data_IF_789139154438
#
_entry.id   IF_789139154438
#
_cell.length_a   1.000
_cell.length_b   1.000
_cell.length_c   1.000
_cell.angle_alpha   90.00
_cell.angle_beta   90.00
_cell.angle_gamma   90.00
#
_symmetry.space_group_name_H-M   'P 1'
#
loop_
_entity.id
_entity.type
_entity.pdbx_description
1 polymer ?
#
# COMPACT_ATOMS: atom_id res chain seq x y z
N UNK A 1 -42.49 25.89 48.77
CA UNK A 1 -42.48 24.65 49.32
C UNK A 1 -42.37 23.32 48.87
N UNK A 2 -41.60 23.13 49.84
CA UNK A 2 -41.00 21.38 49.16
C UNK A 2 -40.14 21.93 48.44
N UNK A 3 -38.55 21.34 48.22
CA UNK A 3 -37.81 20.78 49.58
C UNK A 3 -37.42 19.26 48.70
N UNK A 4 -36.15 18.29 48.44
CA UNK A 4 -35.86 17.20 48.56
C UNK A 4 -35.93 16.23 48.32
N UNK A 5 -35.53 14.98 47.40
CA UNK A 5 -34.05 14.55 47.90
C UNK A 5 -33.61 13.70 46.29
N UNK A 6 -32.44 14.08 46.35
CA UNK A 6 -31.77 12.36 46.71
C UNK A 6 -31.80 11.20 46.53
N UNK A 7 -31.32 10.07 45.96
CA UNK A 7 -30.00 10.05 45.49
C UNK A 7 -29.78 9.14 44.11
N UNK A 8 -28.98 8.28 43.83
CA UNK A 8 -27.49 7.74 44.47
C UNK A 8 -26.83 7.32 43.36
N UNK A 9 -25.83 6.63 43.64
CA UNK A 9 -24.86 5.95 42.51
C UNK A 9 -24.55 4.48 42.85
N UNK A 10 -24.41 3.69 41.44
CA UNK A 10 -23.82 2.38 41.14
C UNK A 10 -22.25 2.32 40.54
N UNK A 11 -21.25 1.46 41.23
CA UNK A 11 -20.42 1.20 40.99
C UNK A 11 -20.26 -0.30 40.41
N UNK A 12 -19.99 -0.69 39.07
CA UNK A 12 -19.84 -2.37 39.46
C UNK A 12 -18.28 -2.61 39.01
N UNK A 13 -17.65 -3.04 40.52
CA UNK A 13 -16.41 -3.35 40.51
C UNK A 13 -16.13 -4.96 39.75
N UNK A 14 -15.61 -5.03 38.70
CA UNK A 14 -15.07 -7.13 38.78
C UNK A 14 -13.59 -7.30 38.57
N UNK A 15 -13.82 -8.22 40.17
CA UNK A 15 -12.37 -8.37 40.24
C UNK A 15 -12.02 -10.44 40.40
N UNK A 16 -11.88 -10.88 39.77
CA UNK A 16 -11.12 -12.64 39.96
C UNK A 16 -9.83 -12.41 39.62
N UNK A 17 -8.73 -12.92 40.18
CA UNK A 17 -8.12 -13.90 41.02
C UNK A 17 -8.36 -15.25 39.95
N UNK A 18 -7.03 -14.97 39.12
CA UNK A 18 -5.91 -16.22 39.43
C UNK A 18 -5.87 -17.80 39.44
N UNK A 19 -5.15 -17.92 38.47
CA UNK A 19 -5.00 -19.55 39.03
C UNK A 19 -3.18 -19.37 38.51
N UNK A 20 -2.50 -20.18 39.24
CA UNK A 20 -1.04 -20.74 38.67
C UNK A 20 -0.72 -21.42 38.03
N UNK A 21 0.39 -22.13 37.12
CA UNK A 21 0.71 -23.30 36.46
C UNK A 21 2.17 -22.95 36.26
N UNK A 22 3.06 -23.36 36.84
CA UNK A 22 4.51 -23.15 36.61
C UNK A 22 4.74 -24.79 35.84
N UNK A 23 4.79 -24.92 34.66
CA UNK A 23 6.14 -26.18 34.20
C UNK A 23 6.92 -25.79 33.95
N UNK A 24 8.20 -26.68 34.46
CA UNK A 24 9.66 -26.72 34.17
C UNK A 24 10.19 -27.73 33.94
N UNK A 25 10.66 -27.79 32.71
CA UNK A 25 11.02 -28.69 31.46
C UNK A 25 11.41 -28.10 30.67
N UNK A 26 12.67 -28.25 29.85
CA UNK A 26 13.78 -28.84 29.97
C UNK A 26 14.77 -28.61 28.47
N UNK A 27 15.90 -27.67 28.46
CA UNK A 27 16.45 -27.24 27.12
C UNK A 27 17.08 -28.32 26.35
N UNK A 28 17.00 -29.14 24.89
CA UNK A 28 17.91 -29.87 24.24
C UNK A 28 18.70 -29.08 23.17
N UNK A 29 20.30 -29.49 23.63
CA UNK A 29 20.82 -29.38 22.98
C UNK A 29 21.67 -30.52 22.48
N UNK A 30 22.91 -30.68 21.83
CA UNK A 30 22.64 -31.28 20.57
C UNK A 30 23.57 -32.88 20.59
N UNK A 31 23.03 -34.07 19.96
CA UNK A 31 23.94 -34.78 19.73
C UNK A 31 24.55 -35.21 18.57
N UNK A 32 25.64 -35.40 17.82
CA UNK A 32 26.89 -35.83 16.76
C UNK A 32 28.15 -35.94 17.61
N UNK A 33 28.04 -37.61 17.25
CA UNK A 33 28.95 -37.75 16.67
C UNK A 33 28.13 -39.24 15.70
N UNK A 34 29.05 -40.03 14.50
CA UNK A 34 30.31 -40.00 14.44
C UNK A 34 31.12 -40.56 12.86
N UNK A 35 31.79 -41.12 12.42
CA UNK A 35 32.44 -40.32 10.60
C UNK A 35 32.24 -41.83 9.91
N UNK A 36 31.84 -41.66 8.51
CA UNK A 36 31.85 -42.83 7.69
C UNK A 36 32.95 -42.49 6.43
N UNK A 37 33.99 -43.45 6.41
CA UNK A 37 34.94 -43.39 5.58
C UNK A 37 35.02 -43.74 4.07
N UNK A 38 35.51 -42.76 3.03
CA UNK A 38 35.39 -43.33 1.70
C UNK A 38 35.06 -44.00 0.69
N UNK A 39 35.15 -43.94 -0.53
CA UNK A 39 35.77 -44.04 -1.45
C UNK A 39 35.67 -43.54 -2.57
N UNK A 40 37.05 -43.17 -3.56
CA UNK A 40 36.64 -42.29 -4.75
C UNK A 40 37.71 -43.38 -5.99
N UNK A 41 36.73 -43.70 -7.05
CA UNK A 41 38.06 -43.74 -8.08
C UNK A 41 36.90 -43.13 -9.27
N UNK A 42 37.69 -43.36 -10.75
CA UNK A 42 38.72 -42.08 -11.16
C UNK A 42 37.97 -41.76 -12.39
N UNK A 43 38.62 -40.35 -12.80
CA UNK A 43 38.70 -39.51 -14.08
C UNK A 43 39.22 -40.19 -15.39
N UNK A 44 38.38 -40.56 -16.71
CA UNK A 44 38.81 -40.74 -17.61
C UNK A 44 38.03 -39.56 -18.74
N UNK A 45 39.30 -39.68 -19.70
CA UNK A 45 39.00 -38.61 -20.91
C UNK A 45 38.88 -39.42 -22.43
N UNK A 46 39.22 -38.99 -23.89
CA UNK A 46 37.71 -38.47 -23.96
C UNK A 46 37.49 -39.58 -25.23
N UNK A 47 35.98 -39.09 -25.75
CA UNK A 47 36.70 -38.92 -26.95
C UNK A 47 36.19 -37.89 -28.30
N UNK A 48 36.75 -37.44 -29.13
CA UNK A 48 36.10 -36.54 -30.22
C UNK A 48 34.72 -36.03 -30.87
N UNK A 49 34.05 -35.22 -30.38
CA UNK A 49 33.80 -34.12 -31.32
C UNK A 49 32.75 -34.40 -32.31
N UNK A 50 31.31 -33.58 -32.07
CA UNK A 50 30.83 -32.85 -33.60
C UNK A 50 30.45 -31.46 -32.93
N UNK A 51 30.24 -30.59 -34.52
CA UNK A 51 30.14 -29.22 -34.37
C UNK A 51 28.61 -29.05 -33.85
N UNK A 52 28.98 -27.83 -33.06
CA UNK A 52 27.58 -26.77 -32.45
C UNK A 52 28.02 -25.36 -32.87
N UNK A 53 26.74 -25.13 -33.27
CA UNK A 53 26.59 -23.97 -34.08
C UNK A 53 27.19 -23.00 -33.09
N UNK A 54 27.05 -21.28 -33.70
CA UNK A 54 27.34 -20.40 -32.88
C UNK A 54 25.76 -20.18 -31.91
N UNK A 55 25.95 -20.78 -31.06
CA UNK A 55 24.47 -20.81 -30.22
C UNK A 55 24.16 -19.77 -29.30
N UNK A 56 23.59 -18.64 -29.54
CA UNK A 56 23.27 -17.02 -29.09
C UNK A 56 23.15 -17.83 -27.60
N UNK A 57 24.30 -17.62 -26.57
CA UNK A 57 23.91 -17.45 -25.22
C UNK A 57 23.52 -15.93 -24.65
N UNK A 58 22.02 -16.26 -24.85
CA UNK A 58 21.22 -15.30 -24.05
C UNK A 58 21.47 -15.34 -22.49
N UNK A 59 21.59 -13.90 -21.97
CA UNK A 59 22.34 -14.42 -20.76
C UNK A 59 20.40 -14.50 -19.68
N UNK A 60 20.60 -15.74 -19.25
CA UNK A 60 19.55 -16.24 -18.52
C UNK A 60 19.69 -16.10 -17.18
N UNK A 61 21.01 -16.30 -16.79
CA UNK A 61 21.76 -16.27 -15.56
C UNK A 61 21.31 -14.40 -14.80
N UNK A 62 21.15 -13.44 -15.35
CA UNK A 62 21.08 -12.27 -14.94
C UNK A 62 19.73 -12.04 -14.18
N UNK A 63 18.52 -12.30 -15.36
CA UNK A 63 17.00 -12.72 -14.89
C UNK A 63 17.11 -13.17 -13.31
N UNK A 64 17.80 -14.30 -13.65
CA UNK A 64 17.57 -15.18 -12.45
C UNK A 64 17.90 -15.22 -10.92
N UNK A 65 18.26 -14.40 -10.62
CA UNK A 65 18.93 -13.33 -9.29
C UNK A 65 19.14 -11.88 -9.32
N UNK A 66 17.92 -11.76 -9.76
CA UNK A 66 17.63 -9.88 -9.52
C UNK A 66 17.78 -9.63 -7.84
N UNK A 67 16.77 -10.33 -7.27
CA UNK A 67 16.62 -10.14 -5.73
C UNK A 67 17.39 -11.09 -4.78
N UNK A 68 17.80 -11.48 -3.75
CA UNK A 68 17.61 -12.22 -2.61
C UNK A 68 16.87 -12.86 -1.60
N UNK A 69 16.60 -13.72 -1.03
CA UNK A 69 15.79 -14.28 -0.18
C UNK A 69 14.80 -13.09 0.30
N UNK A 70 15.46 -12.19 0.84
CA UNK A 70 14.75 -10.84 1.43
C UNK A 70 13.94 -10.26 0.98
N UNK A 71 14.39 -10.21 -0.55
CA UNK A 71 13.73 -9.35 -1.18
C UNK A 71 14.62 -8.25 -1.72
N UNK A 72 15.88 -8.26 -0.94
CA UNK A 72 17.00 -7.07 -1.33
C UNK A 72 17.72 -7.28 -3.06
N UNK A 73 17.81 -6.40 -3.81
CA UNK A 73 18.97 -6.43 -4.36
C UNK A 73 20.25 -6.97 -4.39
N UNK A 74 21.13 -7.41 -5.38
CA UNK A 74 22.79 -7.72 -4.68
C UNK A 74 23.55 -6.42 -4.56
N UNK A 75 24.15 -6.13 -4.17
CA UNK A 75 24.85 -4.99 -4.07
C UNK A 75 26.21 -5.35 -5.42
N UNK A 76 26.19 -6.09 -6.24
CA UNK A 76 27.25 -6.43 -7.21
C UNK A 76 26.74 -5.91 -8.68
N UNK A 77 25.21 -5.05 -8.43
CA UNK A 77 24.92 -4.31 -9.24
C UNK A 77 23.76 -2.87 -9.28
N UNK A 78 24.52 -1.74 -10.18
CA UNK A 78 23.89 -0.47 -9.61
C UNK A 78 22.83 -0.68 -9.41
N UNK A 79 21.76 0.18 -8.64
CA UNK A 79 20.09 0.27 -8.51
C UNK A 79 19.72 0.89 -9.10
N UNK A 80 20.41 1.66 -10.52
CA UNK A 80 19.07 1.96 -11.26
C UNK A 80 19.15 0.57 -12.75
N UNK A 81 20.10 -0.11 -12.35
CA UNK A 81 20.06 -1.40 -13.59
C UNK A 81 19.58 -2.45 -12.53
N UNK A 82 19.23 -2.44 -11.37
CA UNK A 82 19.00 -3.60 -10.92
C UNK A 82 16.93 -2.55 -11.11
N UNK A 83 16.88 -1.61 -10.68
CA UNK A 83 15.43 -1.21 -10.88
C UNK A 83 14.81 -1.48 -12.40
N UNK A 84 15.59 -0.99 -13.62
CA UNK A 84 15.38 -1.28 -14.45
C UNK A 84 15.17 -2.21 -15.03
N UNK A 85 15.71 -3.89 -14.48
CA UNK A 85 15.41 -5.15 -14.62
C UNK A 85 13.99 -5.27 -14.03
N UNK A 86 14.06 -5.25 -12.66
CA UNK A 86 12.89 -5.24 -12.32
C UNK A 86 11.55 -4.66 -12.95
N UNK A 87 11.46 -3.52 -13.52
CA UNK A 87 10.35 -3.16 -14.34
C UNK A 87 10.08 -3.99 -15.73
N UNK A 88 11.56 -4.40 -15.98
CA UNK A 88 11.71 -5.76 -17.26
C UNK A 88 11.28 -7.51 -16.95
N UNK A 89 11.17 -7.90 -15.84
CA UNK A 89 10.87 -9.33 -14.92
C UNK A 89 9.32 -9.09 -15.18
N UNK A 90 8.32 -9.63 -15.87
CA UNK A 90 7.16 -9.69 -15.55
C UNK A 90 6.68 -10.87 -14.15
N UNK A 91 7.64 -11.81 -14.60
CA UNK A 91 7.65 -12.83 -13.18
C UNK A 91 7.73 -12.20 -12.24
N UNK A 92 8.13 -10.99 -11.80
CA UNK A 92 8.58 -10.37 -10.24
C UNK A 92 7.00 -9.24 -10.02
N UNK A 93 6.41 -9.03 -11.46
CA UNK A 93 5.51 -7.63 -11.11
C UNK A 93 4.53 -8.08 -9.52
N UNK A 94 4.31 -9.18 -8.97
CA UNK A 94 3.56 -9.02 -7.72
C UNK A 94 4.33 -8.88 -6.48
N UNK A 95 5.50 -8.80 -6.71
CA UNK A 95 6.42 -8.14 -5.87
C UNK A 95 7.14 -6.88 -5.78
N UNK A 96 6.89 -6.63 -7.40
CA UNK A 96 7.59 -5.50 -7.70
C UNK A 96 7.58 -3.97 -6.49
N UNK A 97 6.30 -3.68 -6.07
CA UNK A 97 6.63 -2.91 -4.87
C UNK A 97 6.72 -3.12 -3.83
N UNK A 98 7.07 -4.08 -3.24
CA UNK A 98 7.64 -4.36 -2.08
C UNK A 98 9.35 -4.46 -2.18
N UNK A 99 9.91 -4.70 -3.28
CA UNK A 99 11.06 -5.00 -3.99
C UNK A 99 11.63 -3.47 -4.25
N UNK A 100 10.84 -2.45 -4.28
CA UNK A 100 11.07 -0.97 -4.66
C UNK A 100 10.93 -0.37 -3.08
N UNK A 101 10.20 -0.92 -2.37
CA UNK A 101 10.12 -0.13 -0.65
C UNK A 101 11.29 -0.38 0.26
N UNK A 102 11.66 -2.24 0.04
CA UNK A 102 12.81 -2.95 0.31
C UNK A 102 14.11 -2.22 0.29
N UNK A 103 14.49 -1.79 -1.11
CA UNK A 103 15.46 -1.16 -1.41
C UNK A 103 15.97 0.45 -1.60
N UNK A 104 14.79 0.68 -0.77
CA UNK A 104 14.14 2.33 -0.87
C UNK A 104 15.55 3.49 -0.87
N UNK A 105 15.70 4.51 -1.72
CA UNK A 105 16.77 5.28 -1.87
C UNK A 105 16.50 6.62 -2.23
N UNK A 106 16.24 8.01 -1.22
CA UNK A 106 15.78 9.31 -1.70
C UNK A 106 16.67 9.64 -3.03
N UNK A 107 15.79 10.45 -3.48
CA UNK A 107 16.21 11.32 -4.71
C UNK A 107 15.64 10.83 -6.07
N UNK A 108 14.29 10.33 -6.00
CA UNK A 108 13.64 10.72 -7.41
C UNK A 108 13.48 9.51 -7.86
N UNK A 109 14.12 8.72 -8.50
CA UNK A 109 14.44 7.17 -9.10
C UNK A 109 13.78 6.55 -8.49
N UNK A 110 13.60 5.90 -6.94
CA UNK A 110 12.64 5.19 -6.62
C UNK A 110 10.94 5.47 -7.02
N UNK A 111 11.23 6.58 -6.71
CA UNK A 111 9.62 7.32 -6.96
C UNK A 111 9.02 7.63 -8.48
N UNK A 112 10.02 7.67 -9.04
CA UNK A 112 9.66 7.18 -10.60
C UNK A 112 9.43 5.84 -10.72
N UNK A 113 9.83 4.66 -10.29
CA UNK A 113 9.84 3.31 -10.44
C UNK A 113 8.46 2.93 -9.55
N UNK A 114 7.91 3.45 -8.71
CA UNK A 114 6.99 3.68 -7.91
C UNK A 114 5.68 4.10 -8.53
N UNK A 115 5.81 5.18 -9.33
CA UNK A 115 4.95 5.90 -10.40
C UNK A 115 4.83 4.92 -11.96
N UNK A 116 5.39 4.22 -12.42
CA UNK A 116 5.30 3.02 -12.80
C UNK A 116 5.16 1.79 -12.42
N UNK A 117 5.12 1.42 -11.41
CA UNK A 117 4.70 0.20 -11.05
C UNK A 117 3.22 0.39 -10.81
N UNK A 118 2.79 1.43 -10.32
CA UNK A 118 1.10 1.63 -10.09
C UNK A 118 0.27 1.51 -11.18
N UNK A 119 1.04 1.22 -11.94
CA UNK A 119 0.39 1.68 -13.48
C UNK A 119 -0.33 -0.05 -13.77
N UNK A 120 0.28 -0.79 -13.29
CA UNK A 120 -0.05 -2.38 -13.74
C UNK A 120 -0.81 -2.80 -12.51
N UNK A 121 -1.71 -3.45 -12.34
CA UNK A 121 -2.79 -3.80 -11.58
C UNK A 121 -2.25 -5.35 -10.76
N UNK A 122 -0.96 -5.95 -11.45
CA UNK A 122 -0.55 -6.87 -11.19
C UNK A 122 0.24 -6.66 -9.78
N UNK A 123 1.03 -5.30 -10.03
CA UNK A 123 2.19 -4.77 -9.37
C UNK A 123 1.50 -4.18 -7.84
N UNK A 124 0.03 -3.90 -7.86
CA UNK A 124 -0.62 -3.37 -7.09
C UNK A 124 -1.26 -4.55 -5.85
N UNK A 125 -1.36 -5.58 -6.44
CA UNK A 125 -2.30 -6.89 -5.62
C UNK A 125 -1.49 -6.74 -4.42
N UNK A 126 -0.43 -6.62 -4.02
CA UNK A 126 0.46 -6.35 -2.77
C UNK A 126 -0.24 -5.25 -1.90
N UNK A 127 -1.00 -4.65 -2.31
CA UNK A 127 -0.98 -3.01 -1.23
C UNK A 127 -1.69 -3.46 -0.40
N UNK A 128 -3.00 -4.02 0.09
CA UNK A 128 -3.82 -4.53 1.23
C UNK A 128 -3.46 -5.52 1.59
N UNK A 129 -2.02 -6.55 0.89
CA UNK A 129 -1.60 -7.62 1.67
C UNK A 129 -0.90 -7.50 2.81
N UNK A 130 -0.91 -8.34 4.18
CA UNK A 130 -0.23 -8.59 4.99
C UNK A 130 1.33 -9.69 4.53
N UNK A 131 2.35 -9.44 4.52
CA UNK A 131 3.27 -10.60 3.86
C UNK A 131 3.76 -11.60 5.47
N UNK A 132 3.65 -12.64 4.83
CA UNK A 132 4.17 -13.57 6.15
C UNK A 132 5.48 -13.94 6.45
N UNK A 133 6.19 -13.41 5.25
CA UNK A 133 7.41 -13.90 4.27
C UNK A 133 9.06 -13.80 5.54
N UNK A 134 8.77 -12.90 7.29
CA UNK A 134 9.33 -13.00 7.59
C UNK A 134 9.24 -13.41 9.31
N UNK A 135 10.48 -13.86 9.63
CA UNK A 135 10.93 -14.80 10.89
C UNK A 135 10.42 -14.03 12.21
N UNK A 136 9.88 -12.48 12.19
CA UNK A 136 9.75 -11.78 13.80
C UNK A 136 8.03 -12.30 14.13
N UNK A 137 7.52 -12.90 13.50
CA UNK A 137 5.96 -13.09 14.12
C UNK A 137 5.14 -11.78 13.98
N UNK A 138 5.62 -10.78 12.87
CA UNK A 138 4.44 -9.82 13.12
C UNK A 138 4.33 -9.55 11.75
N UNK A 139 2.99 -9.25 10.94
CA UNK A 139 2.18 -9.08 9.53
C UNK A 139 2.89 -8.13 9.37
N UNK A 140 3.83 -7.91 8.41
CA UNK A 140 4.25 -6.39 7.81
C UNK A 140 3.17 -6.38 6.63
N UNK A 141 2.44 -5.07 6.32
CA UNK A 141 1.88 -4.22 5.02
C UNK A 141 3.05 -3.39 4.16
N UNK A 142 2.81 -3.40 2.76
CA UNK A 142 3.72 -2.57 2.25
C UNK A 142 3.75 -1.07 3.27
N UNK A 143 2.96 -0.49 3.97
CA UNK A 143 2.74 0.90 4.48
C UNK A 143 3.74 0.77 5.64
N UNK A 144 3.90 -0.45 6.69
CA UNK A 144 5.01 -1.10 7.78
C UNK A 144 6.39 -0.73 6.59
N UNK A 145 6.63 -0.81 5.26
CA UNK A 145 7.62 -0.99 4.89
C UNK A 145 7.99 0.78 4.30
N UNK A 146 7.06 1.48 3.90
CA UNK A 146 7.10 3.08 4.01
C UNK A 146 7.73 3.78 5.56
N UNK A 147 7.17 3.35 6.77
CA UNK A 147 7.31 3.84 7.75
C UNK A 147 8.86 3.37 7.72
N UNK A 148 9.74 2.28 7.66
CA UNK A 148 10.78 1.25 7.80
C UNK A 148 11.69 2.04 6.88
N UNK A 149 11.57 2.04 5.78
CA UNK A 149 12.58 2.75 4.65
C UNK A 149 12.34 3.82 4.06
N UNK A 150 10.76 4.58 3.87
CA UNK A 150 11.02 5.81 2.81
C UNK A 150 11.26 6.76 4.17
N UNK A 151 11.98 7.76 3.39
CA UNK A 151 12.58 9.27 4.06
C UNK A 151 11.16 10.12 4.57
N UNK A 152 11.12 10.76 5.50
CA UNK A 152 9.84 11.61 5.86
C UNK A 152 9.32 12.35 5.52
N UNK A 153 10.50 12.89 4.32
CA UNK A 153 10.20 13.86 2.93
C UNK A 153 8.87 13.36 1.96
N UNK A 154 9.51 11.85 2.03
CA UNK A 154 9.04 11.29 0.68
C UNK A 154 7.58 10.16 1.22
N UNK A 155 7.26 9.98 2.64
CA UNK A 155 6.81 9.01 3.06
C UNK A 155 5.25 9.40 2.67
N UNK A 156 4.25 10.69 3.00
CA UNK A 156 3.41 10.86 2.49
C UNK A 156 3.19 10.91 0.90
N UNK A 157 4.10 11.13 0.15
CA UNK A 157 3.90 11.02 -1.14
C UNK A 157 3.66 9.86 -2.06
N UNK A 158 4.64 8.83 -1.22
CA UNK A 158 4.87 7.63 -1.41
C UNK A 158 3.41 6.52 -0.59
N UNK A 159 2.96 6.72 0.34
CA UNK A 159 1.62 6.50 1.03
C UNK A 159 0.71 7.02 0.33
N UNK A 160 0.25 7.81 -0.13
CA UNK A 160 -0.79 8.52 -1.17
C UNK A 160 -1.19 8.02 -2.35
N UNK A 161 0.33 7.35 -3.31
CA UNK A 161 0.22 6.88 -4.29
C UNK A 161 0.25 5.47 -4.29
N UNK A 162 -0.02 4.88 -3.55
CA UNK A 162 0.02 3.42 -2.95
C UNK A 162 -1.53 3.50 -3.01
N UNK A 163 -2.24 4.37 -2.03
CA UNK A 163 -3.69 4.14 -1.66
C UNK A 163 -4.55 4.70 -2.99
N UNK A 164 -4.27 5.40 -3.31
CA UNK A 164 -4.48 6.39 -5.18
C UNK A 164 -4.36 4.78 -5.93
N UNK A 165 -3.72 4.12 -6.18
CA UNK A 165 -3.76 3.13 -6.90
C UNK A 165 -4.74 1.89 -6.79
N UNK A 166 -4.88 1.52 -5.18
CA UNK A 166 -5.55 0.15 -4.85
C UNK A 166 -7.11 1.01 -4.42
N UNK A 167 -6.98 2.60 -4.71
CA UNK A 167 -8.91 2.77 -4.75
C UNK A 167 -8.95 2.71 -6.47
N UNK A 168 -7.43 3.02 -7.42
CA UNK A 168 -7.95 2.72 -9.28
C UNK A 168 -8.60 1.29 -9.12
N UNK A 169 -7.77 0.24 -8.62
CA UNK A 169 -8.09 -0.76 -9.16
C UNK A 169 -8.46 -1.79 -8.44
N UNK A 170 -9.09 -1.63 -6.74
CA UNK A 170 -10.30 -2.17 -6.11
C UNK A 170 -9.83 -3.56 -5.96
N UNK A 171 -8.60 -4.40 -6.13
CA UNK A 171 -8.13 -5.59 -5.58
C UNK A 171 -8.77 -6.52 -4.71
N UNK A 172 -10.11 -7.23 -4.95
CA UNK A 172 -10.30 -8.12 -3.43
C UNK A 172 -9.72 -9.27 -3.10
N UNK A 173 -9.17 -9.18 -1.84
CA UNK A 173 -8.23 -10.14 -1.21
C UNK A 173 -8.85 -10.61 0.16
N UNK A 174 -9.31 -11.95 0.31
CA UNK A 174 -10.39 -12.33 1.23
C UNK A 174 -9.48 -13.15 2.80
N UNK A 175 -7.71 -13.28 2.04
CA UNK A 175 -7.18 -14.62 3.10
C UNK A 175 -6.30 -13.56 4.12
N UNK A 176 -5.54 -13.00 3.45
CA UNK A 176 -4.06 -12.21 4.14
C UNK A 176 -4.41 -10.62 4.02
N UNK A 177 -5.25 -10.28 4.47
CA UNK A 177 -5.69 -8.44 4.09
C UNK A 177 -5.22 -7.64 5.62
N UNK A 178 -4.83 -6.44 5.18
CA UNK A 178 -4.68 -5.93 6.56
C UNK A 178 -6.32 -5.45 7.92
N UNK A 179 -6.20 -5.70 8.84
CA UNK A 179 -7.55 -5.46 9.85
C UNK A 179 -8.14 -4.14 9.56
N UNK A 180 -6.73 -2.54 9.19
CA UNK A 180 -7.79 -1.85 8.42
C UNK A 180 -8.72 -1.66 7.12
N UNK A 181 -8.24 -2.87 6.00
CA UNK A 181 -8.66 -2.77 4.84
C UNK A 181 -9.92 -2.92 4.63
N UNK A 182 -11.05 -3.20 5.47
CA UNK A 182 -12.37 -3.40 5.57
C UNK A 182 -12.87 -1.99 5.64
N UNK A 183 -12.23 -1.35 6.58
CA UNK A 183 -12.79 -0.09 6.24
C UNK A 183 -12.35 1.04 5.74
N UNK A 184 -10.97 1.03 5.01
CA UNK A 184 -10.60 1.51 3.52
C UNK A 184 -11.57 1.55 2.30
N UNK A 185 -11.85 -0.11 1.87
CA UNK A 185 -12.39 -0.41 0.65
C UNK A 185 -13.92 -0.26 1.23
N UNK A 186 -14.66 -0.16 2.63
CA UNK A 186 -15.69 0.25 2.89
C UNK A 186 -16.13 1.93 2.26
N UNK A 187 -14.73 2.78 2.62
CA UNK A 187 -15.02 4.35 2.59
C UNK A 187 -14.76 4.35 1.04
N UNK A 188 -14.08 3.75 -0.02
CA UNK A 188 -14.05 3.58 -1.34
C UNK A 188 -15.00 3.69 -1.93
N UNK A 189 -15.92 2.79 -1.27
CA UNK A 189 -17.49 1.96 -2.30
C UNK A 189 -18.37 3.12 -1.90
N UNK A 190 -18.30 4.14 -0.76
CA UNK A 190 -19.35 4.82 -0.27
C UNK A 190 -19.37 6.35 -1.76
N UNK A 191 -20.76 6.83 -1.63
CA UNK A 191 -21.01 7.76 -2.54
C UNK A 191 -21.49 9.00 -2.29
N UNK A 192 -21.16 9.66 -1.21
CA UNK A 192 -21.05 10.66 -0.32
C UNK A 192 -19.85 10.88 0.29
N UNK A 193 -19.75 11.95 0.50
CA UNK A 193 -18.38 12.22 1.38
C UNK A 193 -18.39 12.08 3.18
N UNK A 194 -19.51 12.39 3.51
CA UNK A 194 -19.83 12.42 4.94
C UNK A 194 -19.55 10.85 5.44
N UNK A 195 -20.48 9.93 4.53
CA UNK A 195 -20.16 8.32 4.81
C UNK A 195 -18.74 7.97 4.56
N UNK A 196 -18.08 8.27 3.67
CA UNK A 196 -16.57 8.00 3.31
C UNK A 196 -15.93 8.57 4.44
N UNK A 197 -15.81 9.67 5.29
CA UNK A 197 -15.19 10.60 6.38
C UNK A 197 -15.48 9.33 7.60
N UNK A 198 -16.94 9.03 7.49
CA UNK A 198 -17.28 8.18 8.90
C UNK A 198 -16.37 6.64 9.15
N UNK A 199 -15.86 5.94 7.40
CA UNK A 199 -15.25 4.82 8.24
C UNK A 199 -13.77 5.38 7.96
N UNK A 200 -13.22 6.36 7.44
CA UNK A 200 -12.31 6.65 7.65
C UNK A 200 -11.91 7.48 8.95
N UNK A 201 -12.98 7.77 9.45
CA UNK A 201 -12.63 8.38 11.37
C UNK A 201 -12.02 7.12 12.22
N UNK A 202 -13.31 6.13 11.90
CA UNK A 202 -12.92 5.04 12.43
C UNK A 202 -11.47 3.84 12.02
N UNK A 203 -10.53 4.21 11.35
CA UNK A 203 -9.69 3.82 10.80
C UNK A 203 -8.65 3.62 12.14
N UNK A 204 -8.23 2.68 12.57
CA UNK A 204 -7.12 2.63 13.31
C UNK A 204 -6.16 1.93 13.23
N UNK A 205 -5.28 2.96 12.47
CA UNK A 205 -4.01 3.07 12.00
C UNK A 205 -3.35 4.30 12.49
N UNK A 206 -2.07 4.51 11.81
CA UNK A 206 -1.11 5.88 12.16
C UNK A 206 -1.62 6.71 11.51
N UNK A 207 -1.38 7.86 11.97
CA UNK A 207 -1.78 9.18 11.69
C UNK A 207 -1.47 9.30 10.41
N UNK A 208 0.00 8.96 9.96
CA UNK A 208 0.28 9.23 8.28
C UNK A 208 -0.59 8.61 7.95
N UNK A 209 -0.63 7.30 7.30
CA UNK A 209 -1.71 5.68 6.50
C UNK A 209 -3.06 6.86 6.77
N UNK A 210 -3.69 7.41 8.67
CA UNK A 210 -5.17 7.41 8.30
C UNK A 210 -5.17 9.32 7.20
N UNK A 211 -3.96 9.95 7.32
CA UNK A 211 -4.69 11.61 7.23
C UNK A 211 -4.40 11.43 5.24
N UNK A 212 -3.14 10.69 5.10
CA UNK A 212 -3.14 9.79 3.51
C UNK A 212 -4.71 9.32 3.04
N UNK A 213 -5.23 8.33 3.58
CA UNK A 213 -6.47 7.92 3.52
C UNK A 213 -7.66 8.66 3.09
N UNK A 214 -7.49 9.92 4.31
CA UNK A 214 -8.66 10.28 4.03
C UNK A 214 -8.23 11.91 3.06
N UNK A 215 -7.41 12.56 2.62
CA UNK A 215 -6.95 13.41 1.38
C UNK A 215 -7.02 12.02 0.37
N UNK A 216 -6.97 11.33 -0.20
CA UNK A 216 -6.97 10.52 -1.45
C UNK A 216 -8.57 10.26 -1.39
N UNK A 217 -8.85 10.18 -0.30
CA UNK A 217 -10.85 9.94 -1.18
C UNK A 217 -11.08 11.40 -0.83
N UNK A 218 -11.04 12.41 -0.18
CA UNK A 218 -11.33 14.27 -0.40
C UNK A 218 -10.96 14.06 -2.23
N UNK A 219 -9.52 13.93 -2.43
CA UNK A 219 -9.44 14.08 -3.63
C UNK A 219 -10.41 13.54 -4.93
N UNK A 220 -10.52 12.52 -4.68
CA UNK A 220 -11.42 11.30 -5.26
C UNK A 220 -12.87 12.53 -5.29
N UNK A 221 -13.38 12.42 -4.25
CA UNK A 221 -14.73 13.02 -4.22
C UNK A 221 -15.19 14.79 -4.82
N UNK A 222 -14.03 15.35 -4.92
CA UNK A 222 -13.87 16.44 -5.38
C UNK A 222 -13.52 16.51 -7.05
N UNK A 223 -12.81 15.65 -6.89
CA UNK A 223 -12.73 15.19 -8.81
C UNK A 223 -14.11 14.91 -9.33
N UNK A 224 -14.37 14.20 -8.66
CA UNK A 224 -15.83 13.68 -9.38
C UNK A 224 -17.08 14.85 -9.05
N UNK A 225 -16.72 15.89 -7.99
CA UNK A 225 -17.43 17.37 -8.29
C UNK A 225 -17.37 18.14 -9.22
N UNK A 226 -15.96 17.88 -9.43
CA UNK A 226 -15.48 19.11 -10.46
C UNK A 226 -15.96 18.52 -11.88
N UNK A 227 -15.81 17.22 -12.56
CA UNK A 227 -16.02 16.82 -13.36
C UNK A 227 -17.90 16.61 -13.97
N UNK A 228 -18.45 16.51 -13.27
CA UNK A 228 -19.46 16.78 -12.34
C UNK A 228 -20.44 18.47 -13.17
N UNK A 229 -19.62 19.08 -12.31
CA UNK A 229 -19.33 20.88 -12.73
C UNK A 229 -19.20 21.04 -14.46
N UNK A 230 -18.28 20.50 -14.75
CA UNK A 230 -17.31 20.28 -16.17
C UNK A 230 -18.89 19.99 -17.38
N UNK A 231 -19.20 18.78 -17.38
CA UNK A 231 -20.52 18.34 -17.84
C UNK A 231 -21.32 18.68 -17.69
N UNK A 232 -22.31 19.58 -16.53
CA UNK A 232 -23.25 20.51 -16.27
C UNK A 232 -23.23 21.78 -17.40
N UNK A 233 -21.82 22.34 -17.04
CA UNK A 233 -21.75 23.86 -17.66
C UNK A 233 -21.71 23.64 -19.11
N UNK A 234 -21.07 22.20 -19.98
CA UNK A 234 -21.11 22.22 -21.38
C UNK A 234 -22.38 21.52 -21.49
N UNK A 235 -23.24 20.88 -20.91
CA UNK A 235 -24.24 20.79 -21.22
C UNK A 235 -25.56 21.80 -21.32
N UNK A 236 -25.49 22.70 -20.00
CA UNK A 236 -26.35 24.17 -20.11
C UNK A 236 -25.40 24.94 -21.08
N UNK A 237 -24.61 25.35 -21.55
CA UNK A 237 -24.70 25.48 -22.82
C UNK A 237 -24.82 25.29 -24.06
N UNK A 238 -25.24 23.98 -24.25
CA UNK A 238 -26.44 23.61 -25.36
C UNK A 238 -27.24 23.43 -25.39
N UNK A 239 -28.43 24.23 -24.30
CA UNK A 239 -29.57 24.38 -23.93
C UNK A 239 -30.34 25.45 -24.86
N UNK A 240 -30.81 25.51 -25.81
CA UNK A 240 -31.32 26.39 -26.53
C UNK A 240 -32.98 27.19 -25.63
N UNK A 241 -33.36 26.66 -24.65
CA UNK A 241 -34.09 27.25 -23.44
C UNK A 241 -33.61 28.07 -23.02
N UNK A 242 -33.94 29.12 -23.00
CA UNK A 242 -33.62 30.74 -22.01
C UNK A 242 -33.91 30.44 -20.60
N UNK A 243 -33.95 29.59 -19.85
CA UNK A 243 -34.50 29.27 -18.31
C UNK A 243 -32.35 29.56 -18.05
N UNK A 244 -32.60 30.29 -17.17
CA UNK A 244 -31.26 29.85 -16.49
C UNK A 244 -31.06 28.60 -15.80
N UNK A 245 -30.11 27.37 -16.05
CA UNK A 245 -29.80 25.67 -15.32
C UNK A 245 -29.56 26.76 -14.35
N UNK A 246 -29.04 25.83 -12.90
CA UNK A 246 -28.67 26.23 -11.97
C UNK A 246 -27.88 25.21 -11.58
N UNK A 247 -27.20 25.07 -11.13
CA UNK A 247 -25.91 23.56 -10.69
C UNK A 247 -26.16 23.00 -9.09
N UNK A 248 -26.97 21.68 -9.00
CA UNK A 248 -27.54 20.93 -7.97
C UNK A 248 -26.88 21.42 -6.73
N UNK A 249 -28.02 22.30 -5.62
CA UNK A 249 -26.97 22.50 -4.96
C UNK A 249 -26.90 21.92 -3.63
N UNK A 250 -26.92 20.15 -3.64
CA UNK A 250 -26.44 19.01 -2.95
C UNK A 250 -25.17 18.81 -3.18
N UNK A 251 -24.85 18.98 -4.72
CA UNK A 251 -23.45 18.84 -5.27
C UNK A 251 -22.62 20.02 -4.88
N UNK A 252 -22.90 21.09 -4.56
CA UNK A 252 -22.14 22.70 -4.13
C UNK A 252 -21.90 22.44 -2.77
N UNK A 253 -22.91 21.67 -2.11
CA UNK A 253 -22.88 22.07 -0.20
C UNK A 253 -21.86 20.54 -0.09
N UNK A 254 -21.76 19.76 -0.57
CA UNK A 254 -21.02 18.94 -0.61
C UNK A 254 -19.45 19.14 -0.71
N UNK A 255 -19.62 19.96 -1.90
CA UNK A 255 -17.57 20.41 -2.74
C UNK A 255 -17.62 21.21 -1.53
N UNK A 256 -18.07 22.18 -1.40
CA UNK A 256 -18.07 23.30 -0.20
C UNK A 256 -17.56 22.45 1.37
N UNK A 257 -18.21 21.16 1.44
CA UNK A 257 -18.49 20.52 2.76
C UNK A 257 -17.07 19.93 3.01
N UNK A 258 -16.58 19.27 1.52
CA UNK A 258 -15.00 18.13 1.47
C UNK A 258 -14.49 19.11 1.96
N UNK A 259 -13.92 20.38 1.15
CA UNK A 259 -13.15 21.86 1.43
C UNK A 259 -13.00 22.06 2.74
N UNK A 260 -14.21 22.74 3.36
CA UNK A 260 -14.28 22.64 4.72
C UNK A 260 -13.45 21.30 5.69
N UNK A 261 -13.85 20.39 5.52
CA UNK A 261 -13.40 19.35 6.32
C UNK A 261 -11.83 18.98 6.26
N UNK A 262 -11.60 19.13 4.59
CA UNK A 262 -10.07 18.91 4.47
C UNK A 262 -8.83 20.48 5.57
N UNK A 263 -9.49 21.63 5.35
CA UNK A 263 -8.83 22.79 5.83
C UNK A 263 -9.20 22.34 7.52
N UNK A 264 -10.29 21.88 8.03
CA UNK A 264 -10.13 21.57 9.86
C UNK A 264 -9.59 20.56 9.81
N UNK A 265 -9.24 19.50 9.32
CA UNK A 265 -7.91 18.19 9.12
C UNK A 265 -7.10 18.52 9.17
N UNK A 266 -6.19 19.82 8.18
CA UNK A 266 -5.51 20.15 8.16
C UNK A 266 -4.47 18.90 6.73
N UNK A 267 -5.34 18.69 5.85
CA UNK A 267 -4.94 17.63 4.58
C UNK A 267 -4.75 18.52 3.69
N UNK A 268 -4.06 17.86 2.72
CA UNK A 268 -3.12 18.71 1.44
C UNK A 268 -3.72 18.02 0.30
N UNK A 269 -4.66 18.28 0.07
CA UNK A 269 -5.70 18.59 -0.65
C UNK A 269 -4.92 18.44 -1.69
N UNK A 270 -4.43 18.39 -3.04
CA UNK A 270 -3.28 18.86 -4.40
C UNK A 270 -4.57 20.01 -4.88
N UNK A 271 -3.91 20.81 -5.58
CA UNK A 271 -4.46 22.28 -6.18
C UNK A 271 -5.03 21.73 -7.74
N UNK A 272 -5.35 20.40 -7.82
CA UNK A 272 -6.19 19.40 -9.17
C UNK A 272 -7.66 20.20 -9.37
N UNK A 273 -8.16 20.73 -8.39
CA UNK A 273 -9.28 21.77 -9.11
C UNK A 273 -9.16 23.15 -9.21
N UNK A 274 -7.91 23.64 -9.54
CA UNK A 274 -7.33 24.83 -10.06
C UNK A 274 -7.09 24.50 -11.56
N UNK A 275 -8.15 24.32 -12.39
CA UNK A 275 -8.20 23.76 -13.89
C UNK A 275 -7.58 25.45 -14.42
N UNK A 276 -6.73 25.45 -14.95
CA UNK A 276 -5.95 27.33 -14.90
C UNK A 276 -4.52 27.23 -15.54
N UNK A 277 -4.52 26.93 -16.93
CA UNK A 277 -3.51 26.99 -17.22
C UNK A 277 -3.81 28.82 -18.14
N UNK A 278 -2.48 29.23 -17.76
CA UNK A 278 -2.37 30.77 -17.94
C UNK A 278 -1.39 31.19 -17.83
N UNK A 279 -0.05 31.06 -18.75
CA UNK A 279 0.91 32.26 -18.52
C UNK A 279 2.44 30.84 -18.32
#
# INVERSE_FOLDING_TARGET
MASLSSDSSSQSKWSSQTENSSTLQQPLTPSSPAPGSHTVPPAMKPPHGTSIEGDQVRSTGEEDLLVNSSLMFFSTRPDASSLHLLANTPKLEPQALEILLRNWKPGGEHLRYLHHFVQSSTCCTAIPVMNWTRWWGTDETLFDLVDNFVGEEERTLVTRTLLSADMKFQLDFTRLRASWADSWRSACRQHRWADAKEHLLGFRVNTLLKDSALSVVAEHFLQRRHRALETWRIGSSRSLEGTPQVFPVEGRDEFLGILRDCREMRLDVAKSCTGGENG
#
